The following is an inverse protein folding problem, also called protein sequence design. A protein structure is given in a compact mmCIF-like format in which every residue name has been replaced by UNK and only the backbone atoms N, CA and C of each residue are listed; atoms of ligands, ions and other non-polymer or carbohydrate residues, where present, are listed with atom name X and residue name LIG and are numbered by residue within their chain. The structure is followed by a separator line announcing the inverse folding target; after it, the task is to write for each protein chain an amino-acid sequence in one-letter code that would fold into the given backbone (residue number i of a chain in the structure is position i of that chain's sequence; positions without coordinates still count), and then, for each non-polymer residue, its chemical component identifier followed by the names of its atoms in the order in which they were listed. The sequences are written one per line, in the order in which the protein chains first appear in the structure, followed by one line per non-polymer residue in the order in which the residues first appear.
data_IF_365417648635
#
_entry.id   IF_365417648635
#
_cell.length_a   1.000
_cell.length_b   1.000
_cell.length_c   1.000
_cell.angle_alpha   90.00
_cell.angle_beta   90.00
_cell.angle_gamma   90.00
#
_symmetry.space_group_name_H-M   'P 1'
#
loop_
_entity.id
_entity.type
_entity.pdbx_description
1 polymer ?
#
# COMPACT_ATOMS: atom_id res chain seq x y z
N UNK A 1 10.53 -15.77 -38.95
CA UNK A 1 11.05 -15.62 -38.09
C UNK A 1 11.49 -14.35 -36.92
N UNK A 2 11.18 -13.09 -37.74
CA UNK A 2 10.89 -12.09 -36.82
C UNK A 2 9.32 -12.31 -35.40
N UNK A 3 8.30 -12.42 -36.58
CA UNK A 3 7.54 -12.80 -34.98
C UNK A 3 7.74 -13.88 -34.00
N UNK A 4 8.44 -14.99 -34.29
CA UNK A 4 9.34 -15.70 -33.35
C UNK A 4 10.20 -14.77 -32.05
N UNK A 5 10.52 -13.85 -32.92
CA UNK A 5 11.71 -13.20 -31.83
C UNK A 5 10.99 -12.18 -31.31
N UNK A 6 9.93 -11.50 -31.50
CA UNK A 6 8.79 -10.54 -30.50
C UNK A 6 8.33 -11.30 -29.61
N UNK A 7 7.51 -12.60 -30.30
CA UNK A 7 6.95 -13.22 -28.93
C UNK A 7 8.06 -14.10 -27.80
N UNK A 8 9.15 -13.95 -28.08
CA UNK A 8 10.28 -14.59 -27.16
C UNK A 8 10.50 -13.19 -26.48
N UNK A 9 11.12 -11.85 -26.87
CA UNK A 9 11.08 -10.92 -26.25
C UNK A 9 9.91 -10.34 -25.16
N UNK A 10 8.91 -10.70 -25.64
CA UNK A 10 7.55 -10.34 -24.65
C UNK A 10 7.27 -11.52 -23.45
N UNK A 11 7.66 -13.00 -24.10
CA UNK A 11 7.89 -13.73 -22.93
C UNK A 11 9.19 -12.78 -21.51
N UNK A 12 9.72 -13.23 -22.41
CA UNK A 12 11.39 -12.62 -21.53
C UNK A 12 11.06 -11.26 -20.70
N UNK A 13 10.32 -10.23 -21.09
CA UNK A 13 9.68 -8.98 -20.47
C UNK A 13 8.90 -9.23 -19.49
N UNK A 14 7.90 -10.29 -19.66
CA UNK A 14 6.78 -10.50 -18.74
C UNK A 14 7.58 -11.42 -17.68
N UNK A 15 8.28 -12.51 -17.86
CA UNK A 15 8.89 -12.65 -16.63
C UNK A 15 10.11 -12.14 -15.77
N UNK A 16 10.77 -11.15 -16.59
CA UNK A 16 11.90 -10.61 -16.09
C UNK A 16 11.49 -9.28 -15.30
N UNK A 17 10.00 -8.41 -15.61
CA UNK A 17 9.07 -7.97 -14.35
C UNK A 17 8.67 -8.55 -13.49
N UNK A 18 7.99 -9.88 -13.62
CA UNK A 18 7.22 -10.38 -12.83
C UNK A 18 8.60 -10.73 -11.21
N UNK A 19 9.46 -11.42 -12.15
CA UNK A 19 10.74 -11.20 -11.03
C UNK A 19 10.98 -9.87 -10.27
N UNK A 20 11.24 -8.82 -10.91
CA UNK A 20 11.65 -7.63 -10.46
C UNK A 20 10.65 -7.36 -9.68
N UNK A 21 9.25 -7.61 -9.34
CA UNK A 21 7.99 -6.98 -9.02
C UNK A 21 8.20 -8.43 -7.72
N UNK A 22 8.81 -9.85 -7.93
CA UNK A 22 8.45 -10.43 -6.57
C UNK A 22 9.46 -10.00 -5.46
N UNK A 23 10.82 -9.85 -6.64
CA UNK A 23 11.99 -9.15 -5.62
C UNK A 23 12.09 -8.00 -4.88
N UNK A 24 11.11 -6.89 -5.71
CA UNK A 24 10.76 -5.78 -5.15
C UNK A 24 9.89 -5.53 -3.68
N UNK A 25 8.91 -6.56 -3.85
CA UNK A 25 7.83 -6.77 -2.94
C UNK A 25 8.41 -7.54 -1.58
N UNK A 26 9.58 -8.64 -1.37
CA UNK A 26 10.63 -9.25 -0.89
C UNK A 26 11.06 -7.85 -0.06
N UNK A 27 12.07 -7.34 -1.07
CA UNK A 27 13.16 -6.34 -0.37
C UNK A 27 12.20 -5.54 0.29
N UNK A 28 11.17 -5.12 0.14
CA UNK A 28 10.70 -4.09 1.20
C UNK A 28 9.54 -4.54 2.28
N UNK A 29 9.20 -5.55 2.10
CA UNK A 29 8.00 -6.34 3.07
C UNK A 29 8.79 -7.04 3.96
N UNK A 30 9.52 -7.99 3.86
CA UNK A 30 10.37 -9.08 4.98
C UNK A 30 10.93 -8.17 5.75
N UNK A 31 11.84 -6.99 5.76
CA UNK A 31 11.98 -6.42 6.83
C UNK A 31 10.97 -5.57 7.46
N UNK A 32 10.02 -5.29 7.07
CA UNK A 32 8.63 -4.72 7.65
C UNK A 32 7.76 -5.91 8.04
N UNK A 33 7.53 -6.57 8.16
CA UNK A 33 6.50 -7.46 8.39
C UNK A 33 8.02 -8.84 9.58
N UNK A 34 9.15 -8.72 9.36
CA UNK A 34 10.37 -8.72 10.41
C UNK A 34 9.85 -7.96 12.04
N UNK A 35 10.29 -6.48 12.01
CA UNK A 35 10.05 -5.77 12.84
C UNK A 35 8.79 -5.81 12.99
N UNK A 36 7.80 -5.64 12.78
CA UNK A 36 6.39 -5.72 13.25
C UNK A 36 6.15 -6.96 14.32
N UNK A 37 6.42 -8.00 13.29
CA UNK A 37 6.24 -9.04 14.14
C UNK A 37 6.53 -9.42 15.85
N UNK A 38 7.91 -9.42 15.21
CA UNK A 38 9.01 -9.42 16.41
C UNK A 38 8.53 -8.37 17.83
N UNK A 39 8.26 -6.94 17.19
CA UNK A 39 8.29 -6.10 18.21
C UNK A 39 6.35 -6.23 18.92
N UNK A 40 5.33 -6.70 18.03
CA UNK A 40 4.09 -6.80 18.59
C UNK A 40 3.47 -8.01 18.26
N UNK A 41 4.37 -9.03 18.07
CA UNK A 41 3.66 -10.46 18.34
C UNK A 41 4.69 -11.16 19.48
N UNK A 42 4.54 -10.36 20.70
CA UNK A 42 4.93 -10.88 21.60
C UNK A 42 5.03 -12.35 22.10
N UNK A 43 3.96 -12.85 22.40
CA UNK A 43 3.39 -13.81 22.17
C UNK A 43 3.54 -15.57 21.60
N UNK A 44 3.90 -14.92 20.12
CA UNK A 44 4.53 -16.15 19.29
C UNK A 44 5.90 -16.75 19.69
N UNK A 45 5.82 -17.87 19.31
CA UNK A 45 7.19 -18.88 19.54
C UNK A 45 8.39 -18.32 17.93
N UNK A 46 9.26 -18.57 18.17
CA UNK A 46 10.37 -17.79 17.11
C UNK A 46 9.36 -18.91 15.94
N UNK A 47 9.04 -20.02 15.65
CA UNK A 47 8.93 -20.99 14.02
C UNK A 47 7.40 -20.30 14.04
N UNK A 48 6.74 -19.83 14.87
CA UNK A 48 5.36 -19.37 14.22
C UNK A 48 5.68 -17.69 14.07
N UNK A 49 6.86 -16.83 14.58
CA UNK A 49 6.83 -15.46 13.78
C UNK A 49 7.45 -16.26 12.41
N UNK A 50 8.78 -16.98 12.06
CA UNK A 50 9.35 -16.75 10.87
C UNK A 50 8.64 -17.61 9.52
N UNK A 51 7.22 -18.47 10.24
CA UNK A 51 6.37 -18.95 9.26
C UNK A 51 5.32 -18.11 8.98
N UNK A 52 4.87 -16.97 9.64
CA UNK A 52 4.16 -15.65 9.41
C UNK A 52 4.94 -14.86 8.80
N UNK A 53 6.14 -14.36 9.24
CA UNK A 53 7.37 -13.55 8.20
C UNK A 53 6.80 -14.20 7.01
N UNK A 54 6.80 -15.35 6.69
CA UNK A 54 7.26 -15.97 5.45
C UNK A 54 5.87 -15.92 4.46
N UNK A 55 4.98 -16.17 5.19
CA UNK A 55 3.58 -15.96 4.72
C UNK A 55 3.18 -14.40 4.27
N UNK A 56 3.12 -14.27 5.15
CA UNK A 56 3.27 -11.99 4.64
C UNK A 56 3.57 -12.09 3.47
N UNK A 57 4.99 -12.18 3.39
CA UNK A 57 6.29 -11.91 2.30
C UNK A 57 5.56 -12.47 1.41
N UNK A 58 5.57 -13.60 1.45
CA UNK A 58 5.08 -14.85 -0.50
C UNK A 58 3.95 -14.04 -0.34
N UNK A 59 2.74 -13.92 0.09
CA UNK A 59 1.32 -13.32 -0.16
C UNK A 59 1.74 -11.90 -0.96
N UNK A 60 2.29 -11.26 -0.21
CA UNK A 60 2.78 -9.81 -1.00
C UNK A 60 3.69 -10.10 -2.15
N UNK A 61 4.80 -11.14 -2.28
CA UNK A 61 5.49 -11.15 -3.73
C UNK A 61 4.66 -11.45 -4.53
N UNK A 62 3.41 -12.85 -4.47
CA UNK A 62 2.80 -13.23 -5.35
C UNK A 62 2.11 -12.48 -6.16
N UNK A 63 1.06 -11.50 -4.81
CA UNK A 63 0.30 -10.54 -5.88
C UNK A 63 0.84 -9.60 -6.41
N UNK A 64 2.13 -9.48 -6.04
CA UNK A 64 3.09 -8.18 -7.04
C UNK A 64 3.44 -9.05 -8.15
N UNK A 65 3.61 -10.31 -8.13
CA UNK A 65 3.92 -10.90 -9.56
C UNK A 65 3.18 -11.06 -10.20
N UNK A 66 1.68 -11.69 -9.75
CA UNK A 66 0.61 -11.84 -10.19
C UNK A 66 0.23 -10.50 -10.94
N UNK A 67 0.18 -9.36 -10.32
CA UNK A 67 -0.30 -7.88 -10.85
C UNK A 67 0.62 -7.79 -12.46
N UNK A 68 1.86 -7.87 -12.59
CA UNK A 68 2.95 -7.43 -13.46
C UNK A 68 2.36 -8.72 -14.47
N UNK A 69 2.49 -9.83 -14.49
CA UNK A 69 1.63 -11.12 -15.33
C UNK A 69 0.76 -10.33 -15.99
N UNK A 70 -0.74 -9.97 -15.16
CA UNK A 70 -1.90 -10.17 -15.53
C UNK A 70 -1.50 -8.56 -16.78
N UNK A 71 -0.82 -7.28 -16.07
CA UNK A 71 -0.74 -6.36 -17.11
C UNK A 71 -0.14 -6.52 -18.07
N UNK A 72 1.21 -7.06 -18.09
CA UNK A 72 1.89 -7.68 -19.17
C UNK A 72 1.26 -8.10 -20.20
N UNK A 73 0.29 -9.30 -19.85
CA UNK A 73 -0.28 -10.17 -20.52
C UNK A 73 -1.32 -9.60 -21.67
N UNK A 74 -1.99 -9.00 -20.71
CA UNK A 74 -3.24 -7.86 -21.86
C UNK A 74 -2.43 -6.89 -23.03
N UNK A 75 -2.81 -6.93 -24.22
CA UNK A 75 -2.90 -6.47 -25.47
C UNK A 75 -3.60 -4.73 -25.02
N UNK A 76 -3.09 -3.65 -25.68
CA UNK A 76 -1.64 -3.47 -25.67
C UNK A 76 -0.90 -3.49 -24.41
N UNK A 77 0.42 -4.50 -24.51
CA UNK A 77 1.06 -4.34 -22.98
C UNK A 77 1.85 -2.79 -23.13
N UNK A 78 1.65 -2.01 -23.99
CA UNK A 78 1.82 -0.79 -23.73
C UNK A 78 0.44 -0.12 -23.74
N UNK A 79 0.32 1.05 -23.20
CA UNK A 79 -0.82 1.78 -23.65
C UNK A 79 -0.83 2.82 -24.67
N UNK A 80 -1.35 2.60 -25.70
CA UNK A 80 -1.32 3.56 -27.08
C UNK A 80 -2.18 4.98 -26.05
N UNK A 81 -3.58 4.62 -25.42
CA UNK A 81 -4.28 5.09 -24.82
C UNK A 81 -4.23 5.54 -23.76
N UNK A 82 -4.49 6.29 -22.85
CA UNK A 82 -4.58 6.48 -21.00
C UNK A 82 -5.51 5.61 -21.03
N UNK A 83 -6.36 5.53 -21.64
CA UNK A 83 -7.57 4.41 -20.87
C UNK A 83 -7.59 3.24 -20.84
N UNK A 84 -6.88 2.73 -21.85
CA UNK A 84 -6.49 0.83 -21.41
C UNK A 84 -5.31 0.87 -20.21
N UNK A 85 -4.56 1.79 -20.43
CA UNK A 85 -4.34 1.73 -18.80
C UNK A 85 -4.71 1.48 -17.09
N UNK A 86 -5.82 2.55 -17.82
CA UNK A 86 -6.81 2.65 -16.28
C UNK A 86 -7.67 1.30 -16.19
N UNK A 87 -8.18 0.64 -17.62
CA UNK A 87 -8.95 -0.61 -17.23
C UNK A 87 -8.02 -1.78 -17.09
N UNK A 88 -6.72 -2.16 -17.73
CA UNK A 88 -5.62 -3.05 -17.69
C UNK A 88 -5.68 -2.63 -16.00
N UNK A 89 -4.83 -1.89 -15.27
CA UNK A 89 -4.51 -2.34 -14.41
C UNK A 89 -6.03 -1.79 -13.36
N UNK A 90 -7.29 -1.45 -13.32
CA UNK A 90 -8.53 -1.71 -12.40
C UNK A 90 -8.88 -3.18 -12.93
N UNK A 91 -8.87 -3.94 -14.03
CA UNK A 91 -9.15 -5.27 -13.58
C UNK A 91 -7.61 -6.01 -13.36
N UNK A 92 -6.89 -5.82 -12.95
CA UNK A 92 -5.78 -6.79 -13.03
C UNK A 92 -5.58 -6.09 -11.44
N UNK A 93 -6.42 -4.89 -10.96
CA UNK A 93 -6.10 -4.76 -9.55
C UNK A 93 -7.37 -5.47 -8.34
N UNK A 94 -8.27 -5.58 -9.10
CA UNK A 94 -9.44 -6.41 -8.92
C UNK A 94 -8.76 -7.79 -8.27
N UNK A 95 -8.34 -8.06 -9.54
CA UNK A 95 -8.17 -9.87 -9.52
C UNK A 95 -7.04 -10.18 -8.15
N UNK A 96 -6.00 -8.83 -8.54
CA UNK A 96 -5.08 -9.77 -7.16
C UNK A 96 -5.23 -9.03 -6.32
N UNK A 97 -5.50 -7.72 -5.90
CA UNK A 97 -5.97 -7.44 -4.26
C UNK A 97 -7.30 -7.24 -3.94
N UNK A 98 -8.11 -7.94 -4.46
CA UNK A 98 -9.65 -8.33 -4.17
C UNK A 98 -9.91 -8.62 -2.94
N UNK A 99 -8.77 -9.68 -2.91
CA UNK A 99 -9.07 -10.47 -1.36
C UNK A 99 -8.65 -9.56 -0.17
N UNK A 100 -9.46 -9.46 1.02
CA UNK A 100 -9.26 -8.43 2.30
C UNK A 100 -8.37 -9.75 2.53
N UNK A 101 -7.06 -9.18 2.84
CA UNK A 101 -6.00 -9.75 3.99
C UNK A 101 -5.38 -8.12 4.52
N UNK A 102 -4.27 -8.29 5.63
CA UNK A 102 -3.96 -7.40 6.50
C UNK A 102 -2.93 -6.91 5.33
N UNK A 103 -2.42 -7.58 4.53
CA UNK A 103 -0.92 -6.89 3.75
C UNK A 103 -1.87 -6.47 2.44
N UNK A 104 -2.95 -6.40 1.71
CA UNK A 104 -3.96 -6.11 0.70
C UNK A 104 -4.34 -4.61 1.24
N UNK A 105 -4.43 -4.71 2.40
CA UNK A 105 -5.58 -3.55 3.03
C UNK A 105 -4.50 -2.62 2.90
N UNK A 106 -3.43 -2.91 4.03
CA UNK A 106 -2.25 -1.77 3.86
C UNK A 106 -1.63 -1.13 2.71
N UNK A 107 -1.26 -1.93 1.58
CA UNK A 107 -1.21 -1.56 0.61
C UNK A 107 -2.37 -0.71 -0.06
N UNK A 108 -3.48 -1.09 -0.35
CA UNK A 108 -4.24 -0.16 -0.82
C UNK A 108 -4.74 1.30 -0.25
N UNK A 109 -4.32 1.31 1.48
CA UNK A 109 -4.56 2.44 1.86
C UNK A 109 -3.24 3.16 1.71
N UNK A 110 -2.15 2.96 1.37
CA UNK A 110 -0.58 3.25 1.01
C UNK A 110 -1.01 3.99 -0.40
N UNK A 111 -1.32 3.05 -1.14
CA UNK A 111 -1.70 3.33 -2.90
C UNK A 111 -2.44 4.93 -2.66
N UNK A 112 -3.67 4.36 -1.74
CA UNK A 112 -5.00 5.61 -2.31
C UNK A 112 -4.37 6.87 -1.64
N UNK A 113 -3.22 7.15 -0.30
CA UNK A 113 -2.82 8.16 0.19
C UNK A 113 -2.03 9.24 -1.18
N UNK A 114 -0.97 8.18 -1.74
CA UNK A 114 -0.44 8.80 -2.94
C UNK A 114 -0.73 8.63 -4.15
N UNK A 115 -2.10 8.52 -4.22
CA UNK A 115 -2.95 8.92 -5.53
C UNK A 115 -3.80 9.94 -5.24
N UNK A 116 -4.21 10.34 -3.96
CA UNK A 116 -4.84 11.57 -3.64
C UNK A 116 -3.81 12.55 -3.71
N UNK A 117 -2.70 12.42 -3.38
CA UNK A 117 -1.72 13.62 -3.25
C UNK A 117 -1.33 13.74 -4.75
N UNK A 118 -0.82 12.75 -5.28
CA UNK A 118 -0.82 13.04 -6.49
C UNK A 118 -1.80 13.33 -6.99
N UNK A 119 -2.84 13.24 -6.98
CA UNK A 119 -4.37 13.75 -7.64
C UNK A 119 -4.40 15.24 -7.63
N UNK A 120 -4.27 15.76 -6.24
CA UNK A 120 -4.06 17.42 -6.02
C UNK A 120 -2.84 17.86 -6.31
N UNK A 121 -1.59 17.54 -6.97
CA UNK A 121 -1.33 17.68 -7.91
C UNK A 121 -0.92 17.93 -9.27
N UNK A 122 -1.48 17.41 -9.45
CA UNK A 122 -2.15 17.54 -11.33
C UNK A 122 -2.95 18.14 -10.99
N UNK A 123 -4.24 18.04 -10.27
CA UNK A 123 -5.24 19.21 -10.51
C UNK A 123 -4.92 20.98 -10.46
N UNK A 124 -3.77 20.98 -9.13
CA UNK A 124 -3.17 22.45 -8.97
C UNK A 124 -2.60 22.61 -10.26
N UNK A 125 -1.32 21.69 -11.00
CA UNK A 125 -0.98 22.26 -12.54
C UNK A 125 -1.99 22.43 -12.91
N UNK A 126 -3.12 21.56 -13.53
CA UNK A 126 -4.20 22.27 -14.60
C UNK A 126 -4.94 23.54 -14.15
N UNK A 127 -4.82 23.86 -13.32
CA UNK A 127 -5.29 24.70 -12.74
C UNK A 127 -7.11 24.91 -12.07
N UNK A 128 -7.00 23.77 -11.70
CA UNK A 128 -8.46 23.54 -11.45
C UNK A 128 -9.21 24.39 -9.82
N UNK A 129 -10.37 25.04 -10.18
CA UNK A 129 -10.55 25.86 -8.82
C UNK A 129 -11.35 24.68 -8.39
N UNK A 130 -10.76 24.22 -7.12
CA UNK A 130 -10.45 25.14 -5.88
C UNK A 130 -9.23 25.05 -5.71
N UNK A 131 -8.47 24.53 -6.21
CA UNK A 131 -7.13 24.16 -5.64
C UNK A 131 -5.86 25.06 -6.73
N UNK A 132 -6.75 25.92 -7.47
CA UNK A 132 -5.30 26.85 -7.92
C UNK A 132 -5.17 27.65 -7.21
N UNK A 133 -5.09 27.95 -6.09
CA UNK A 133 -4.93 29.10 -4.81
C UNK A 133 -3.23 29.29 -4.98
N UNK A 134 -2.66 29.64 -5.54
CA UNK A 134 -1.10 30.16 -6.02
C UNK A 134 -0.16 30.91 -4.98
N UNK A 135 -0.75 30.63 -3.79
CA UNK A 135 -0.31 31.32 -2.56
C UNK A 135 0.19 29.75 -1.74
N UNK A 136 -0.60 29.19 -1.87
CA UNK A 136 -0.41 27.95 -1.13
C UNK A 136 0.57 26.95 -1.25
N UNK A 137 1.39 27.42 -1.26
CA UNK A 137 2.56 26.59 -1.03
C UNK A 137 2.45 25.07 -0.27
N UNK A 138 3.10 24.19 -0.81
CA UNK A 138 2.67 22.99 -0.19
C UNK A 138 3.09 22.59 1.15
N UNK A 139 4.93 23.40 1.70
CA UNK A 139 5.18 23.95 3.00
C UNK A 139 4.31 24.35 4.02
N UNK A 140 3.15 25.71 3.65
CA UNK A 140 2.59 26.19 4.25
C UNK A 140 1.00 26.29 4.63
N UNK A 141 0.47 24.42 3.71
CA UNK A 141 -0.37 23.86 4.13
C UNK A 141 -0.64 22.82 4.63
N UNK A 142 0.54 22.36 4.78
CA UNK A 142 1.27 20.75 5.51
C UNK A 142 0.91 20.62 6.94
N UNK A 143 1.27 21.99 7.47
CA UNK A 143 1.16 21.98 9.00
C UNK A 143 -0.32 22.28 9.33
N UNK A 144 -1.29 23.14 8.69
CA UNK A 144 -2.70 22.82 8.60
C UNK A 144 -3.48 21.45 8.65
N UNK A 145 -2.75 20.79 7.56
CA UNK A 145 -3.27 19.25 7.26
C UNK A 145 -2.80 18.44 8.00
N UNK A 146 -1.60 18.33 8.70
CA UNK A 146 -1.43 17.96 9.76
C UNK A 146 -1.77 18.03 11.16
N UNK A 147 -2.44 19.27 11.80
CA UNK A 147 -2.87 19.89 12.72
C UNK A 147 -4.58 19.25 12.54
N UNK A 148 -4.75 19.28 11.56
CA UNK A 148 -6.24 19.02 11.26
C UNK A 148 -6.77 17.35 11.11
N UNK A 149 -6.22 16.46 10.43
CA UNK A 149 -5.36 15.32 10.87
C UNK A 149 -5.07 14.21 12.17
N UNK A 150 -4.55 15.44 12.78
CA UNK A 150 -3.82 14.91 13.75
C UNK A 150 -5.45 14.93 15.18
N UNK A 151 -6.07 16.04 15.28
CA UNK A 151 -6.95 16.51 15.50
C UNK A 151 -8.41 15.51 16.13
N UNK A 152 -8.12 15.05 14.54
CA UNK A 152 -9.45 14.21 13.74
C UNK A 152 -9.20 12.81 14.55
N UNK A 153 -8.04 12.34 14.39
CA UNK A 153 -7.55 11.03 14.77
C UNK A 153 -7.54 10.95 16.37
N UNK A 154 -7.05 12.03 17.45
CA UNK A 154 -7.00 11.82 18.53
C UNK A 154 -8.80 12.17 19.09
N UNK A 155 -9.53 12.49 18.53
CA UNK A 155 -11.37 12.83 18.88
C UNK A 155 -11.50 11.46 18.33
N UNK A 156 -11.22 11.08 17.00
CA UNK A 156 -11.89 9.46 17.41
C UNK A 156 -11.32 8.81 17.76
N UNK A 157 -10.47 9.07 18.40
CA UNK A 157 -9.61 7.73 19.25
C UNK A 157 -10.70 7.81 20.67
N UNK A 158 -10.81 9.00 21.45
CA UNK A 158 -11.71 9.39 22.12
C UNK A 158 -13.11 8.37 22.80
N UNK A 159 -13.81 9.54 21.47
CA UNK A 159 -15.28 8.85 21.33
C UNK A 159 -15.56 7.62 20.55
N UNK A 160 -14.57 6.99 19.37
CA UNK A 160 -15.07 6.18 18.55
C UNK A 160 -13.82 4.93 18.53
N UNK A 161 -13.38 4.09 19.25
CA UNK A 161 -12.11 3.61 18.94
C UNK A 161 -12.36 2.44 17.94
N UNK A 162 -13.22 1.87 17.94
CA UNK A 162 -13.72 1.28 17.67
C UNK A 162 -13.64 0.89 15.76
N UNK A 163 -13.77 2.66 15.27
CA UNK A 163 -13.73 2.89 13.57
C UNK A 163 -12.63 3.02 13.36
N UNK A 164 -10.96 3.21 14.22
CA UNK A 164 -9.95 3.47 14.10
C UNK A 164 -9.20 1.71 13.14
N UNK A 165 -8.34 2.23 12.53
CA UNK A 165 -7.40 0.69 11.99
C UNK A 165 -6.55 0.27 13.18
N UNK A 166 -6.64 -1.15 13.43
CA UNK A 166 -6.40 -1.94 14.24
C UNK A 166 -5.20 -1.82 14.90
N UNK A 167 -3.70 -1.81 13.81
CA UNK A 167 -2.69 -1.25 14.16
C UNK A 167 -2.64 0.19 15.09
N UNK A 168 -3.27 1.11 14.41
CA UNK A 168 -3.20 2.69 14.74
C UNK A 168 -3.64 2.55 16.47
N UNK A 169 -4.93 1.78 16.40
CA UNK A 169 -5.35 2.01 17.99
C UNK A 169 -4.37 1.44 18.60
N UNK A 170 -3.78 -0.09 18.71
CA UNK A 170 -3.10 -0.35 19.01
C UNK A 170 -1.66 0.09 20.00
N UNK A 171 -1.28 0.99 18.95
CA UNK A 171 -0.45 1.88 19.30
C UNK A 171 -0.65 2.93 20.35
N UNK A 172 -1.87 3.44 20.03
CA UNK A 172 -2.00 4.61 20.62
C UNK A 172 -2.74 4.06 21.83
N UNK A 173 -3.31 2.81 22.22
CA UNK A 173 -3.47 2.03 23.75
C UNK A 173 -2.63 1.89 24.41
N UNK A 174 -1.40 1.55 23.95
CA UNK A 174 0.35 1.17 24.28
C UNK A 174 0.52 2.75 24.74
N UNK A 175 0.44 3.62 24.47
CA UNK A 175 0.82 5.03 24.25
C UNK A 175 0.34 5.83 25.58
N UNK A 176 -1.63 5.71 25.45
CA UNK A 176 -2.30 6.66 25.95
C UNK A 176 -2.84 6.11 27.05
N UNK A 177 -2.93 4.89 27.08
CA UNK A 177 -3.86 3.92 28.13
C UNK A 177 -3.19 3.04 29.18
N UNK A 178 -1.49 2.97 28.57
CA UNK A 178 -0.37 2.33 29.44
C UNK A 178 0.04 3.75 31.03
N UNK A 179 -1.32 3.26 31.76
CA UNK A 179 -1.40 3.53 32.99
C UNK A 179 -0.16 2.56 34.00
N UNK A 180 0.74 3.19 33.94
CA UNK A 180 1.70 2.49 35.43
C UNK A 180 1.14 2.46 36.49
N UNK A 181 0.73 1.04 36.70
CA UNK A 181 0.41 0.52 38.22
C UNK A 181 -1.55 0.43 37.77
N UNK A 182 -1.96 -0.24 37.02
CA UNK A 182 -3.18 -0.56 37.36
C UNK A 182 -2.99 -2.40 37.11
N UNK A 183 -3.41 -3.23 37.47
CA UNK A 183 -2.98 -4.53 37.00
C UNK A 183 -4.60 -5.06 36.47
N UNK A 184 -4.82 -5.37 35.37
CA UNK A 184 -5.86 -5.79 34.70
C UNK A 184 -6.17 -7.38 35.06
N UNK A 185 -7.69 -6.67 36.08
CA UNK A 185 -8.65 -8.30 36.39
C UNK A 185 -8.96 -8.25 35.34
#
# INVERSE_FOLDING_TARGET
MEMRRLLLDEVAAIIAGTLSGAKYGLKIRLPHATVMTFLFAKQLTFREKSKTIAKLTAEHATNLAAFVFIYKRSPPGLPELPQHSFLAGAVGGYIVWGRYSSVNYQMILYLASRILVGSIKLAREKGVKPFSWSGASFGNTYPLAAAGIWGTVLYLFEQHPNVLHPSLRRSMDEIYRCTLGRPSG
#
